data_IF_153379659132
#
_entry.id   IF_153379659132
#
_cell.length_a   1.000
_cell.length_b   1.000
_cell.length_c   1.000
_cell.angle_alpha   90.00
_cell.angle_beta   90.00
_cell.angle_gamma   90.00
#
_symmetry.space_group_name_H-M   'P 1'
#
loop_
_entity.id
_entity.type
_entity.pdbx_description
1 polymer ?
#
# COMPACT_ATOMS: atom_id res chain seq x y z
N UNK A 1 25.32 -21.56 -1.50
CA UNK A 1 24.78 -21.25 -2.70
C UNK A 1 24.13 -21.99 -3.64
N UNK A 2 23.00 -22.32 -4.27
CA UNK A 2 22.27 -23.11 -4.81
C UNK A 2 22.16 -22.39 -6.48
N UNK A 3 22.71 -23.27 -7.28
CA UNK A 3 22.69 -22.86 -8.66
C UNK A 3 22.17 -24.26 -9.56
N UNK A 4 20.93 -23.68 -10.39
CA UNK A 4 19.69 -24.37 -11.05
C UNK A 4 19.43 -24.21 -12.66
N UNK A 5 19.54 -24.81 -13.00
CA UNK A 5 19.33 -24.92 -14.71
C UNK A 5 18.00 -25.21 -14.98
N UNK A 6 16.87 -24.90 -15.51
CA UNK A 6 16.02 -25.30 -16.09
C UNK A 6 15.81 -25.03 -17.62
N UNK A 7 14.54 -24.95 -18.37
CA UNK A 7 13.74 -24.89 -19.58
C UNK A 7 12.54 -23.99 -19.67
N UNK A 8 12.46 -23.36 -20.30
CA UNK A 8 10.67 -22.75 -19.85
C UNK A 8 10.06 -23.81 -21.08
N UNK A 9 9.00 -23.74 -20.29
CA UNK A 9 8.06 -24.24 -21.23
C UNK A 9 7.56 -23.68 -22.89
N UNK A 10 6.68 -24.01 -23.06
CA UNK A 10 6.41 -23.43 -24.48
C UNK A 10 5.57 -21.82 -24.80
N UNK A 11 5.06 -22.09 -23.14
CA UNK A 11 4.23 -20.68 -22.98
C UNK A 11 5.56 -19.81 -22.49
N UNK A 12 6.60 -20.21 -21.98
CA UNK A 12 7.71 -19.36 -21.07
C UNK A 12 7.58 -19.06 -19.84
N UNK A 13 6.80 -20.54 -19.20
CA UNK A 13 7.06 -20.87 -17.38
C UNK A 13 8.19 -21.35 -17.04
N UNK A 14 8.67 -21.58 -16.22
CA UNK A 14 9.91 -22.11 -15.82
C UNK A 14 9.30 -22.84 -14.04
N UNK A 15 9.50 -24.39 -14.16
CA UNK A 15 9.18 -25.07 -12.65
C UNK A 15 10.35 -25.65 -12.44
N UNK A 16 11.47 -25.79 -10.83
CA UNK A 16 11.65 -26.35 -10.89
C UNK A 16 11.05 -26.76 -9.11
N UNK A 17 11.88 -28.37 -8.75
CA UNK A 17 11.70 -28.36 -7.35
C UNK A 17 12.89 -29.01 -6.50
N UNK A 18 12.97 -28.48 -5.75
CA UNK A 18 14.53 -28.26 -4.72
C UNK A 18 13.83 -29.94 -4.01
N UNK A 19 15.07 -31.03 -4.24
CA UNK A 19 14.78 -32.26 -3.67
C UNK A 19 15.61 -32.34 -2.64
N UNK A 20 16.26 -31.72 -1.90
CA UNK A 20 17.18 -31.64 -0.32
C UNK A 20 16.20 -30.29 0.09
N UNK A 21 15.69 -30.58 1.15
CA UNK A 21 15.09 -29.32 2.30
C UNK A 21 16.26 -28.44 2.15
N UNK A 22 16.35 -27.25 1.91
CA UNK A 22 16.75 -25.89 2.45
C UNK A 22 16.72 -25.82 4.00
N UNK A 23 18.27 -25.71 4.71
CA UNK A 23 18.06 -24.90 6.42
C UNK A 23 17.60 -24.42 6.92
N UNK A 24 16.88 -23.94 7.93
CA UNK A 24 16.35 -23.04 8.45
C UNK A 24 16.97 -22.15 8.29
N UNK A 25 16.29 -20.81 8.08
CA UNK A 25 16.93 -19.63 8.23
C UNK A 25 16.49 -18.48 7.12
N UNK A 26 16.83 -17.25 6.69
CA UNK A 26 16.85 -16.71 5.32
C UNK A 26 17.06 -17.02 4.07
N UNK A 27 16.87 -16.78 3.07
CA UNK A 27 17.07 -17.05 1.78
C UNK A 27 16.92 -16.43 0.69
N UNK A 28 17.44 -16.07 -0.12
CA UNK A 28 17.43 -15.54 -1.35
C UNK A 28 17.11 -16.33 -2.77
N UNK A 29 16.16 -15.88 -3.33
CA UNK A 29 16.21 -16.62 -5.11
C UNK A 29 16.03 -15.70 -6.11
N UNK A 30 16.48 -15.75 -7.00
CA UNK A 30 16.41 -14.75 -8.59
C UNK A 30 16.78 -15.33 -9.65
N UNK A 31 16.49 -15.29 -10.86
CA UNK A 31 16.30 -15.74 -11.89
C UNK A 31 17.54 -15.06 -12.75
N UNK A 32 18.21 -16.16 -13.66
CA UNK A 32 19.16 -15.27 -14.32
C UNK A 32 19.10 -16.03 -15.47
N UNK A 33 19.05 -15.34 -17.07
CA UNK A 33 18.55 -15.87 -18.22
C UNK A 33 20.15 -15.18 -18.98
N UNK A 34 19.98 -16.28 -19.87
CA UNK A 34 21.49 -15.80 -20.89
C UNK A 34 20.71 -15.56 -22.00
N UNK A 35 20.91 -13.72 -22.47
CA UNK A 35 20.72 -13.36 -23.70
C UNK A 35 21.42 -13.11 -24.91
N UNK A 36 20.98 -13.28 -26.25
CA UNK A 36 20.97 -13.47 -27.03
C UNK A 36 22.47 -12.98 -27.98
N UNK A 37 23.24 -11.78 -26.91
CA UNK A 37 24.69 -11.48 -26.99
C UNK A 37 26.20 -12.28 -25.70
N UNK A 38 24.87 -13.23 -24.90
CA UNK A 38 25.77 -13.90 -24.12
C UNK A 38 25.86 -13.35 -22.70
N UNK A 39 25.22 -12.24 -22.72
CA UNK A 39 25.26 -11.49 -21.35
C UNK A 39 23.92 -12.17 -20.35
N UNK A 40 24.15 -12.30 -19.37
CA UNK A 40 22.87 -12.46 -18.34
C UNK A 40 22.28 -11.08 -17.82
N UNK A 41 21.05 -11.40 -17.71
CA UNK A 41 20.02 -10.46 -17.34
C UNK A 41 19.50 -11.18 -16.22
N UNK A 42 19.43 -10.93 -15.12
CA UNK A 42 18.87 -11.22 -13.92
C UNK A 42 17.81 -10.67 -12.98
N UNK A 43 16.52 -10.97 -12.85
CA UNK A 43 15.42 -11.07 -12.09
C UNK A 43 15.68 -9.68 -10.65
N UNK A 44 14.52 -9.41 -10.46
CA UNK A 44 14.71 -8.98 -8.88
C UNK A 44 14.69 -10.41 -8.17
N UNK A 45 15.43 -10.11 -6.60
CA UNK A 45 15.50 -10.85 -6.02
C UNK A 45 14.42 -11.01 -4.94
N UNK A 46 13.64 -12.31 -4.90
CA UNK A 46 12.41 -13.02 -3.87
C UNK A 46 13.34 -13.71 -2.25
N UNK A 47 12.81 -12.90 -1.50
CA UNK A 47 13.37 -13.32 -0.16
C UNK A 47 12.53 -14.08 0.47
N UNK A 48 12.55 -15.33 1.04
CA UNK A 48 11.52 -15.91 1.84
C UNK A 48 12.73 -16.80 3.09
N UNK A 49 11.95 -17.51 4.24
CA UNK A 49 12.19 -17.85 5.33
C UNK A 49 11.73 -19.53 5.55
N UNK A 50 13.02 -20.11 5.93
CA UNK A 50 12.68 -21.38 6.17
C UNK A 50 12.82 -21.47 7.28
N UNK A 51 11.34 -21.74 8.30
CA UNK A 51 11.45 -21.94 9.78
C UNK A 51 11.33 -23.48 9.95
N UNK A 52 11.68 -23.26 11.44
CA UNK A 52 12.20 -24.61 11.97
C UNK A 52 10.70 -24.52 12.93
N UNK A 53 10.05 -26.10 12.64
CA UNK A 53 8.62 -26.09 13.60
C UNK A 53 8.98 -27.43 14.02
N UNK A 54 7.69 -27.64 14.65
CA UNK A 54 7.92 -28.84 15.26
C UNK A 54 7.66 -29.81 14.24
N UNK A 55 8.10 -30.93 14.84
CA UNK A 55 7.56 -32.19 13.79
C UNK A 55 6.28 -33.16 14.12
N UNK A 56 5.62 -33.44 12.75
CA UNK A 56 4.44 -33.90 12.98
C UNK A 56 3.74 -34.77 11.79
N UNK A 57 2.67 -35.67 12.06
CA UNK A 57 3.11 -36.61 10.77
C UNK A 57 2.75 -36.57 9.60
N UNK A 58 2.16 -35.29 9.33
CA UNK A 58 1.78 -34.14 8.20
C UNK A 58 3.50 -33.64 8.19
N UNK A 59 3.89 -33.40 8.47
CA UNK A 59 5.15 -32.67 8.71
C UNK A 59 6.45 -33.04 9.40
N UNK A 60 7.37 -34.18 9.41
CA UNK A 60 8.23 -34.89 9.79
C UNK A 60 9.51 -33.99 9.59
N UNK A 61 10.04 -33.71 8.79
CA UNK A 61 10.85 -32.67 8.99
C UNK A 61 10.96 -31.73 9.89
N UNK A 62 9.52 -30.74 10.23
CA UNK A 62 9.31 -29.63 10.61
C UNK A 62 9.77 -28.50 10.17
N UNK A 63 9.57 -28.33 8.91
CA UNK A 63 9.78 -27.23 7.78
C UNK A 63 8.89 -26.62 7.53
N UNK A 64 8.83 -25.43 7.35
CA UNK A 64 7.71 -24.23 6.90
C UNK A 64 8.28 -23.46 6.16
N UNK A 65 7.98 -23.01 4.90
CA UNK A 65 7.99 -21.72 4.24
C UNK A 65 7.16 -20.62 4.59
N UNK A 66 7.98 -19.52 5.03
CA UNK A 66 7.15 -17.96 5.33
C UNK A 66 7.87 -17.60 4.26
N UNK A 67 6.76 -17.12 3.54
CA UNK A 67 6.89 -15.90 2.30
C UNK A 67 7.20 -14.52 2.77
N UNK A 68 7.66 -13.54 2.58
CA UNK A 68 7.35 -11.86 3.02
C UNK A 68 6.47 -11.77 2.35
N UNK A 69 5.66 -11.23 3.07
CA UNK A 69 4.68 -10.94 2.21
C UNK A 69 4.55 -9.17 1.74
N UNK A 70 5.11 -9.37 0.53
CA UNK A 70 4.49 -8.25 -0.48
C UNK A 70 3.31 -7.55 0.04
N UNK A 71 2.59 -7.21 0.86
CA UNK A 71 1.63 -6.21 1.16
C UNK A 71 1.87 -5.43 0.26
N UNK A 72 1.02 -4.55 -0.24
CA UNK A 72 0.63 -3.19 -0.80
C UNK A 72 1.46 -2.19 -0.18
N UNK A 73 2.33 -1.92 -0.02
CA UNK A 73 3.05 -0.87 1.32
C UNK A 73 2.98 0.55 0.54
N UNK A 74 2.76 0.36 -0.50
CA UNK A 74 2.62 2.07 -1.28
C UNK A 74 1.14 2.48 -0.28
N UNK A 75 -0.06 1.74 -0.51
CA UNK A 75 -1.39 1.70 0.16
C UNK A 75 -1.59 1.68 1.59
N UNK A 76 -0.09 1.08 2.45
CA UNK A 76 -0.40 1.36 3.97
C UNK A 76 0.79 2.72 4.34
N UNK A 77 1.48 3.27 3.42
CA UNK A 77 2.39 4.46 3.48
C UNK A 77 1.05 5.63 3.71
N UNK A 78 0.54 6.25 2.31
CA UNK A 78 -0.57 6.81 1.67
C UNK A 78 -2.21 6.79 2.78
N UNK A 79 -1.91 5.92 3.29
CA UNK A 79 -3.27 6.25 4.53
C UNK A 79 -3.50 7.09 5.21
N UNK A 80 -2.04 7.44 5.33
CA UNK A 80 -2.06 8.66 6.99
C UNK A 80 -2.22 10.24 6.08
N UNK A 81 -1.56 10.17 5.00
CA UNK A 81 -1.96 11.47 4.26
C UNK A 81 -3.43 11.72 3.70
N UNK A 82 -3.90 10.73 3.34
CA UNK A 82 -5.32 10.85 2.92
C UNK A 82 -6.32 11.07 3.92
N UNK A 83 -6.13 10.26 4.77
CA UNK A 83 -7.33 11.17 6.05
C UNK A 83 -6.83 12.49 6.65
N UNK A 84 -5.45 12.64 6.52
CA UNK A 84 -5.25 14.03 7.21
C UNK A 84 -5.95 15.23 6.07
N UNK A 85 -5.59 14.78 4.53
CA UNK A 85 -6.23 15.70 3.49
C UNK A 85 -7.73 15.72 3.25
N UNK A 86 -8.18 14.61 3.92
CA UNK A 86 -9.72 14.62 4.17
C UNK A 86 -10.50 15.86 5.35
N UNK A 87 -9.91 15.24 6.58
CA UNK A 87 -9.62 16.22 7.99
C UNK A 87 -9.80 17.70 7.38
N UNK A 88 -8.48 17.98 6.86
CA UNK A 88 -8.23 19.28 6.61
C UNK A 88 -9.46 19.93 5.65
N UNK A 89 -10.45 19.09 4.41
CA UNK A 89 -11.32 19.68 3.81
C UNK A 89 -12.27 19.72 4.27
N UNK A 90 -12.74 18.68 5.26
CA UNK A 90 -13.69 19.19 6.30
C UNK A 90 -14.13 20.29 6.65
N UNK A 91 -12.65 20.51 7.51
CA UNK A 91 -12.35 21.79 8.47
C UNK A 91 -13.00 22.79 7.83
N UNK A 92 -12.42 22.93 6.36
CA UNK A 92 -11.92 23.92 5.65
C UNK A 92 -13.88 24.39 5.27
N UNK A 93 -14.55 23.31 5.10
CA UNK A 93 -15.65 23.44 4.22
C UNK A 93 -16.83 23.73 6.25
N UNK A 94 -16.39 23.51 7.30
CA UNK A 94 -17.23 23.55 8.93
C UNK A 94 -16.76 25.11 8.59
N UNK A 95 -15.40 25.57 8.43
CA UNK A 95 -14.94 27.24 8.75
C UNK A 95 -15.90 27.92 7.76
N UNK A 96 -15.79 28.04 6.52
CA UNK A 96 -16.76 28.48 5.16
C UNK A 96 -17.81 29.07 5.72
N UNK A 97 -18.93 27.30 6.42
CA UNK A 97 -20.04 27.71 6.80
C UNK A 97 -20.44 28.42 8.11
N UNK A 98 -19.59 28.45 8.88
CA UNK A 98 -19.36 29.19 9.96
C UNK A 98 -19.22 31.28 9.51
N UNK A 99 -18.47 30.85 8.75
CA UNK A 99 -17.99 32.61 8.36
C UNK A 99 -19.39 32.74 6.98
N UNK A 100 -20.16 31.90 6.63
CA UNK A 100 -21.57 32.50 5.99
C UNK A 100 -21.94 32.84 6.73
N UNK A 101 -22.57 32.14 7.85
CA UNK A 101 -23.93 32.12 8.82
C UNK A 101 -23.66 33.41 9.56
N UNK A 102 -22.66 33.82 9.87
CA UNK A 102 -21.92 34.89 10.28
C UNK A 102 -22.57 36.38 9.74
N UNK A 103 -22.26 36.21 8.72
CA UNK A 103 -21.97 37.32 7.84
C UNK A 103 -23.48 37.65 7.37
N UNK A 104 -24.32 36.32 7.34
CA UNK A 104 -25.85 36.68 6.84
C UNK A 104 -26.83 36.69 8.02
N UNK A 105 -26.51 36.61 9.47
CA UNK A 105 -27.06 37.51 10.49
C UNK A 105 -26.33 39.26 10.51
N UNK A 106 -25.87 38.78 10.26
CA UNK A 106 -25.31 40.64 10.75
C UNK A 106 -25.55 40.71 9.46
N UNK A 107 -26.22 40.81 8.52
CA UNK A 107 -26.34 41.24 7.42
C UNK A 107 -28.33 41.43 7.14
N UNK A 108 -29.27 40.57 8.00
CA UNK A 108 -30.40 40.66 8.31
C UNK A 108 -30.23 42.01 9.45
N UNK A 109 -30.09 42.03 10.72
CA UNK A 109 -29.81 42.79 11.41
C UNK A 109 -29.08 44.65 10.98
N UNK A 110 -28.20 44.50 10.16
CA UNK A 110 -28.24 46.21 9.69
C UNK A 110 -29.43 46.46 8.61
N UNK A 111 -29.95 45.62 7.92
CA UNK A 111 -31.21 45.44 6.63
C UNK A 111 -32.05 46.41 7.62
N UNK A 112 -32.80 45.54 9.01
CA UNK A 112 -33.96 46.03 9.77
C UNK A 112 -33.67 47.44 10.08
N UNK A 113 -32.28 47.37 10.67
CA UNK A 113 -31.84 49.01 11.27
C UNK A 113 -32.40 50.25 10.07
N UNK A 114 -32.05 49.84 8.95
CA UNK A 114 -31.97 50.76 8.18
C UNK A 114 -33.24 50.49 7.47
N UNK A 115 -34.31 49.99 7.50
CA UNK A 115 -35.76 49.74 7.28
C UNK A 115 -36.24 50.56 7.96
N UNK A 116 -36.10 50.99 9.49
CA UNK A 116 -36.68 51.76 10.06
C UNK A 116 -36.55 53.10 10.03
N UNK A 117 -35.52 53.66 9.67
CA UNK A 117 -34.91 54.84 9.23
C UNK A 117 -35.02 55.50 8.23
N UNK A 118 -36.41 55.58 7.27
CA UNK A 118 -36.65 55.81 6.49
C UNK A 118 -37.85 56.67 6.89
N UNK A 119 -37.77 58.01 7.11
CA UNK A 119 -39.12 58.81 7.46
C UNK A 119 -40.54 58.62 6.38
N UNK A 120 -41.66 58.46 7.52
CA UNK A 120 -42.58 57.81 6.77
C UNK A 120 -43.09 59.73 5.92
N UNK A 121 -43.08 59.73 4.95
CA UNK A 121 -43.63 60.74 4.15
C UNK A 121 -45.04 60.70 4.16
N UNK A 122 -45.99 61.56 4.04
CA UNK A 122 -46.53 62.12 5.34
C UNK A 122 -47.92 61.63 5.26
#
# INVERSE_FOLDING_TARGET
PLVLTTTSDGNGNWSYTIEDPLEPGSHEAYVAVESDNGEFVRSQSFAFTINQAASTEDNPSGLSLALGSSSNDAVSSYLGFIVLAIGLIVAAFVTFILIVRHKTKVMHDNRDIQADGLPRTP
#
